data_IF_458459424156
#
_entry.id   IF_458459424156
#
_cell.length_a   1.000
_cell.length_b   1.000
_cell.length_c   1.000
_cell.angle_alpha   90.00
_cell.angle_beta   90.00
_cell.angle_gamma   90.00
#
_symmetry.space_group_name_H-M   'P 1'
#
loop_
_entity.id
_entity.type
_entity.pdbx_description
1 polymer ?
#
# COMPACT_ATOMS: atom_id res chain seq x y z
N UNK A 1 7.50 7.69 -3.47
CA UNK A 1 6.91 7.74 -2.00
C UNK A 1 7.06 8.62 -1.01
N UNK A 2 8.04 9.23 -0.97
CA UNK A 2 8.04 10.29 0.17
C UNK A 2 6.71 11.68 -0.41
N UNK A 3 6.25 11.72 -1.81
CA UNK A 3 5.11 12.40 -2.59
C UNK A 3 3.86 11.71 -1.96
N UNK A 4 3.83 10.47 -1.56
CA UNK A 4 2.45 10.26 -1.58
C UNK A 4 2.40 10.27 0.06
N UNK A 5 3.18 10.17 0.72
CA UNK A 5 2.94 11.43 1.86
C UNK A 5 2.62 12.50 2.19
N UNK A 6 2.81 13.40 1.22
CA UNK A 6 2.94 14.70 1.19
C UNK A 6 1.71 15.11 0.81
N UNK A 7 0.60 14.05 0.75
CA UNK A 7 -0.86 14.13 -0.12
C UNK A 7 -1.71 13.78 0.72
N UNK A 8 -1.42 12.37 1.37
CA UNK A 8 -1.94 12.08 2.70
C UNK A 8 -2.19 12.49 3.79
N UNK A 9 -1.00 13.31 4.14
CA UNK A 9 -1.00 14.23 5.51
C UNK A 9 -1.81 14.91 5.80
N UNK A 10 -3.02 14.81 5.02
CA UNK A 10 -4.13 15.94 5.13
C UNK A 10 -5.24 14.95 6.37
N UNK A 11 -5.21 13.90 6.07
CA UNK A 11 -6.00 13.25 6.86
C UNK A 11 -6.05 12.74 8.28
N UNK A 12 -4.53 12.75 8.94
CA UNK A 12 -3.96 11.90 10.04
C UNK A 12 -3.80 12.86 11.26
N UNK A 13 -3.81 14.07 11.42
CA UNK A 13 -3.47 14.71 12.12
C UNK A 13 -3.84 15.32 13.66
N UNK A 14 -4.87 14.39 14.25
CA UNK A 14 -5.70 14.66 15.44
C UNK A 14 -4.25 14.15 16.48
N UNK A 15 -4.19 14.99 17.64
CA UNK A 15 -2.50 15.70 18.10
C UNK A 15 -2.27 14.32 18.85
N UNK A 16 -1.02 13.98 18.86
CA UNK A 16 0.01 13.04 19.88
C UNK A 16 0.99 13.23 19.30
N UNK A 17 1.96 14.08 20.28
CA UNK A 17 3.82 13.38 19.69
C UNK A 17 3.84 12.46 20.26
N UNK A 18 3.30 11.82 21.11
CA UNK A 18 4.00 10.33 22.31
C UNK A 18 3.27 9.75 21.29
N UNK A 19 2.12 9.40 21.08
CA UNK A 19 1.72 8.46 20.61
C UNK A 19 1.91 8.03 19.07
N UNK A 20 2.82 9.14 18.70
CA UNK A 20 3.76 8.89 17.33
C UNK A 20 4.75 8.29 17.46
N UNK A 21 5.47 8.31 18.61
CA UNK A 21 6.74 7.50 18.80
C UNK A 21 6.71 5.71 19.17
N UNK A 22 5.32 5.50 19.94
CA UNK A 22 4.67 4.50 19.80
C UNK A 22 4.47 3.71 19.12
N UNK A 23 3.73 4.43 18.19
CA UNK A 23 3.04 3.73 16.64
C UNK A 23 3.72 3.24 15.42
N UNK A 24 5.09 4.18 15.27
CA UNK A 24 6.10 3.94 14.74
C UNK A 24 6.95 2.63 15.45
N UNK A 25 7.35 2.40 16.61
CA UNK A 25 7.97 1.27 17.02
C UNK A 25 7.02 0.77 16.96
N UNK A 26 6.10 0.36 17.14
CA UNK A 26 5.09 -1.33 16.75
C UNK A 26 4.82 -1.61 15.54
N UNK A 27 4.80 -0.15 14.91
CA UNK A 27 4.71 -0.61 12.92
C UNK A 27 5.72 -1.12 12.48
N UNK A 28 7.28 -0.62 12.85
CA UNK A 28 8.79 -1.26 12.77
C UNK A 28 8.48 -2.65 13.46
N UNK A 29 8.36 -2.87 14.72
CA UNK A 29 8.24 -4.13 15.24
C UNK A 29 7.24 -5.19 13.99
N UNK A 30 6.45 -4.30 13.58
CA UNK A 30 5.07 -5.72 12.44
C UNK A 30 6.12 -5.63 11.28
N UNK A 31 6.75 -4.83 10.79
CA UNK A 31 7.46 -5.06 9.09
C UNK A 31 8.50 -5.63 9.36
N UNK A 32 9.40 -5.92 10.50
CA UNK A 32 10.90 -6.86 10.76
C UNK A 32 10.11 -8.19 10.90
N UNK A 33 9.03 -8.40 11.38
CA UNK A 33 8.71 -9.62 11.39
C UNK A 33 7.83 -10.23 10.06
N UNK A 34 7.51 -9.26 9.47
CA UNK A 34 7.23 -9.33 7.95
C UNK A 34 8.43 -9.53 6.57
N UNK A 35 9.28 -8.95 7.33
CA UNK A 35 10.61 -9.23 6.20
C UNK A 35 11.09 -10.44 6.90
N UNK A 36 11.01 -11.06 7.83
CA UNK A 36 11.82 -11.56 8.63
C UNK A 36 10.62 -13.26 7.28
N UNK A 37 9.70 -13.23 7.77
CA UNK A 37 8.71 -14.14 6.93
C UNK A 37 8.51 -14.36 5.67
N UNK A 38 8.85 -12.79 4.67
CA UNK A 38 8.89 -13.03 3.49
C UNK A 38 10.47 -14.11 3.10
N UNK A 39 11.63 -13.54 4.14
CA UNK A 39 12.95 -14.26 3.63
C UNK A 39 12.62 -15.82 4.19
N UNK A 40 11.64 -16.29 5.07
CA UNK A 40 11.91 -17.54 5.47
C UNK A 40 11.20 -18.85 4.44
N UNK A 41 10.43 -17.57 3.76
CA UNK A 41 8.83 -18.34 2.87
C UNK A 41 9.95 -18.38 1.34
N UNK A 42 11.27 -17.34 0.79
CA UNK A 42 11.79 -17.43 -0.14
C UNK A 42 13.36 -18.81 -0.04
N UNK A 43 13.00 -19.36 0.86
CA UNK A 43 13.73 -20.72 1.13
C UNK A 43 13.18 -22.02 1.36
N UNK A 44 11.91 -21.58 1.58
CA UNK A 44 10.65 -22.85 1.69
C UNK A 44 10.61 -23.82 0.65
N UNK A 45 10.59 -25.06 0.76
CA UNK A 45 10.62 -25.86 -0.21
C UNK A 45 8.67 -26.04 -1.34
N UNK A 46 8.77 -26.12 -2.27
CA UNK A 46 7.94 -25.49 -3.40
C UNK A 46 6.26 -26.38 -2.19
N UNK A 47 5.99 -27.18 -2.15
CA UNK A 47 4.92 -28.14 -1.43
C UNK A 47 4.42 -27.27 -0.30
N UNK A 48 5.40 -26.27 0.40
CA UNK A 48 4.81 -25.43 2.00
C UNK A 48 4.32 -24.30 0.89
N UNK A 49 5.07 -23.60 -0.13
CA UNK A 49 5.05 -22.78 -1.19
C UNK A 49 3.35 -22.49 -1.74
N UNK A 50 2.93 -23.94 -1.61
CA UNK A 50 2.06 -23.89 -2.59
C UNK A 50 0.55 -24.33 -1.41
N UNK A 51 0.61 -24.68 -0.13
CA UNK A 51 -0.73 -24.51 0.69
C UNK A 51 -0.79 -23.16 1.17
N UNK A 52 0.85 -22.49 1.52
CA UNK A 52 0.17 -20.92 1.83
C UNK A 52 -0.06 -20.06 0.35
N UNK A 53 -0.15 -20.57 -0.53
CA UNK A 53 -0.90 -19.85 -1.82
C UNK A 53 -2.19 -20.05 -1.54
N UNK A 54 -2.87 -21.62 -1.32
CA UNK A 54 -3.92 -21.62 -1.48
C UNK A 54 -4.72 -20.97 -0.43
N UNK A 55 -4.03 -21.51 1.11
CA UNK A 55 -4.26 -20.54 2.46
C UNK A 55 -4.86 -19.12 1.72
N UNK A 56 -3.82 -18.16 1.13
CA UNK A 56 -3.94 -16.79 1.34
C UNK A 56 -4.59 -16.42 0.07
N UNK A 57 -4.81 -17.20 -0.71
CA UNK A 57 -6.50 -17.38 -1.49
C UNK A 57 -7.65 -17.42 -1.10
N UNK A 58 -8.02 -18.31 0.11
CA UNK A 58 -9.06 -18.18 0.69
C UNK A 58 -9.42 -17.07 1.29
N UNK A 59 -8.37 -16.85 2.38
CA UNK A 59 -8.21 -15.33 3.06
C UNK A 59 -8.81 -14.19 1.69
N UNK A 60 -8.03 -13.95 0.82
CA UNK A 60 -8.32 -12.54 -0.33
C UNK A 60 -9.90 -13.08 -0.23
N UNK A 61 -10.61 -14.25 -0.86
CA UNK A 61 -11.78 -14.25 -1.00
C UNK A 61 -12.85 -14.05 0.25
N UNK A 62 -12.12 -14.04 1.39
CA UNK A 62 -13.21 -13.69 2.56
C UNK A 62 -13.09 -12.65 2.54
N UNK A 63 -11.83 -11.71 2.48
CA UNK A 63 -11.90 -10.23 2.41
C UNK A 63 -12.83 -9.71 1.28
N UNK A 64 -12.70 -10.22 0.17
CA UNK A 64 -12.88 -9.45 -1.05
C UNK A 64 -14.52 -9.72 -0.79
N UNK A 65 -15.35 -10.92 -0.47
CA UNK A 65 -16.55 -11.56 -0.11
C UNK A 65 -16.99 -9.93 1.30
N UNK A 66 -16.51 -10.16 2.17
CA UNK A 66 -17.29 -8.95 3.36
C UNK A 66 -16.75 -7.59 2.69
N UNK A 67 -15.99 -7.17 1.49
CA UNK A 67 -16.20 -6.49 0.82
C UNK A 67 -16.96 -6.00 -0.42
N UNK A 68 -17.56 -7.12 -0.40
CA UNK A 68 -18.92 -6.88 -1.32
C UNK A 68 -20.39 -6.99 -0.31
N UNK A 69 -19.99 -7.50 0.56
CA UNK A 69 -21.20 -7.68 1.61
C UNK A 69 -21.57 -6.14 2.56
N UNK A 70 -20.11 -6.13 2.79
CA UNK A 70 -20.09 -4.47 3.77
C UNK A 70 -20.58 -3.37 2.70
N UNK A 71 -21.38 -2.65 3.53
CA UNK A 71 -21.55 -0.87 3.37
C UNK A 71 -20.78 -0.70 4.19
N UNK A 72 -19.64 -0.61 4.19
CA UNK A 72 -18.64 0.41 4.91
C UNK A 72 -19.44 1.85 4.92
N UNK A 73 -19.81 1.81 5.65
CA UNK A 73 -20.11 3.35 6.34
C UNK A 73 -18.85 4.19 6.84
N UNK A 74 -18.22 4.90 6.20
CA UNK A 74 -17.36 5.84 5.90
C UNK A 74 -18.05 6.62 6.96
N UNK A 75 -17.80 6.59 8.86
CA UNK A 75 -18.11 7.32 9.67
C UNK A 75 -17.71 8.91 9.45
N UNK A 76 -18.45 9.92 10.25
CA UNK A 76 -17.71 11.08 9.62
C UNK A 76 -16.36 11.52 10.28
N UNK A 77 -15.78 11.81 8.74
CA UNK A 77 -14.29 12.45 9.00
C UNK A 77 -14.42 13.86 10.13
N UNK A 78 -14.04 14.18 11.69
CA UNK A 78 -14.19 15.22 11.92
C UNK A 78 -13.22 15.86 11.35
N UNK A 79 -13.08 17.13 11.24
CA UNK A 79 -12.18 18.33 10.72
C UNK A 79 -11.37 18.28 11.51
N UNK A 80 -10.35 17.49 11.70
CA UNK A 80 -9.33 17.87 12.38
C UNK A 80 -8.34 19.44 12.03
N UNK A 81 -8.39 19.91 12.94
CA UNK A 81 -8.04 20.82 13.04
C UNK A 81 -6.69 21.72 12.55
N UNK A 82 -6.70 23.05 11.89
CA UNK A 82 -5.99 23.70 11.17
C UNK A 82 -4.65 23.66 11.34
N UNK A 83 -3.99 22.56 11.26
CA UNK A 83 -2.35 22.00 11.25
C UNK A 83 -1.65 22.59 10.08
N UNK A 84 -0.89 23.61 10.48
CA UNK A 84 0.28 23.72 9.00
C UNK A 84 0.53 22.69 8.30
N UNK A 85 0.28 22.65 7.02
CA UNK A 85 0.20 21.71 5.83
C UNK A 85 2.05 21.12 5.86
N UNK A 86 2.74 22.16 6.23
CA UNK A 86 4.29 21.47 6.19
C UNK A 86 4.48 20.48 7.12
N UNK A 87 4.09 20.62 8.48
CA UNK A 87 3.71 19.66 9.20
C UNK A 87 3.46 18.00 8.75
N UNK A 88 2.70 17.85 8.71
CA UNK A 88 1.82 16.92 8.24
C UNK A 88 2.44 16.49 6.86
N UNK A 89 3.16 16.99 5.90
CA UNK A 89 4.39 17.02 4.60
C UNK A 89 5.57 16.28 5.67
N UNK A 90 6.24 17.08 6.29
CA UNK A 90 7.19 16.44 6.76
C UNK A 90 7.18 15.08 7.49
N UNK A 91 5.93 15.14 8.39
CA UNK A 91 5.67 13.79 9.11
C UNK A 91 5.36 12.85 8.24
N UNK A 92 5.02 12.94 7.24
CA UNK A 92 4.44 11.72 5.52
C UNK A 92 6.33 11.49 5.21
N UNK A 93 6.61 12.37 4.71
CA UNK A 93 8.38 12.19 4.47
C UNK A 93 9.08 11.57 4.94
N UNK A 94 9.21 12.03 6.44
CA UNK A 94 10.24 11.35 7.15
C UNK A 94 9.51 9.37 7.41
N UNK A 95 7.81 9.37 7.76
CA UNK A 95 7.51 8.12 7.60
C UNK A 95 7.67 7.21 6.52
N UNK A 96 7.68 7.61 5.64
CA UNK A 96 8.05 6.99 4.26
C UNK A 96 9.21 6.75 4.06
N UNK A 97 10.45 7.46 4.46
CA UNK A 97 11.56 7.47 4.63
C UNK A 97 12.54 6.60 5.19
N UNK A 98 11.40 6.49 6.73
CA UNK A 98 11.82 5.73 7.40
C UNK A 98 11.23 3.99 7.50
N UNK A 99 10.50 3.90 6.65
CA UNK A 99 9.95 2.57 6.12
C UNK A 99 11.18 1.60 5.69
N UNK A 100 11.06 0.81 6.73
CA UNK A 100 11.98 -0.37 5.94
C UNK A 100 11.30 -1.50 4.78
N UNK A 101 10.31 -1.48 5.10
CA UNK A 101 9.53 -2.26 3.85
C UNK A 101 9.78 -1.62 2.57
N UNK A 102 9.36 -0.80 2.39
CA UNK A 102 9.76 -0.37 0.91
C UNK A 102 11.57 -0.57 0.57
N UNK A 103 12.59 -0.09 1.47
CA UNK A 103 13.43 -0.55 0.61
C UNK A 103 13.93 -2.35 0.20
N UNK A 104 13.23 -3.40 1.59
CA UNK A 104 13.50 -4.76 0.91
C UNK A 104 12.89 -4.89 -0.23
N UNK A 105 11.45 -4.10 -0.14
CA UNK A 105 11.17 -4.38 -2.15
C UNK A 105 12.16 -3.73 -2.72
N UNK A 106 12.06 -2.33 -2.82
CA UNK A 106 13.11 -1.95 -3.87
C UNK A 106 14.95 -3.07 -4.10
N UNK A 107 15.08 -3.54 -3.41
CA UNK A 107 16.12 -4.13 -3.47
C UNK A 107 15.71 -5.98 -3.68
N UNK A 108 14.81 -6.20 -3.66
CA UNK A 108 14.47 -7.45 -4.11
C UNK A 108 14.43 -7.23 -5.81
N UNK A 109 13.64 -6.43 -5.85
CA UNK A 109 13.10 -5.54 -7.34
C UNK A 109 14.09 -4.87 -8.33
N UNK A 110 14.21 -3.93 -7.82
CA UNK A 110 15.62 -3.81 -8.65
C UNK A 110 16.61 -4.39 -9.10
N UNK A 111 17.46 -5.18 -8.64
CA UNK A 111 18.33 -5.91 -9.55
C UNK A 111 17.75 -6.68 -10.45
N UNK A 112 16.75 -7.22 -10.53
CA UNK A 112 16.39 -7.80 -11.80
C UNK A 112 15.80 -6.97 -12.95
N UNK A 113 16.26 -5.47 -12.70
CA UNK A 113 16.09 -4.56 -13.55
C UNK A 113 17.27 -4.07 -14.19
N UNK A 114 18.12 -4.00 -13.77
CA UNK A 114 19.59 -3.52 -13.59
C UNK A 114 20.37 -4.92 -14.93
N UNK A 115 20.84 -4.42 -16.06
CA UNK A 115 21.77 -5.27 -16.74
C UNK A 115 22.90 -4.69 -17.16
N UNK A 116 23.92 -4.98 -16.67
CA UNK A 116 25.83 -4.30 -17.29
C UNK A 116 25.98 -4.36 -18.50
N UNK A 117 25.22 -5.11 -19.43
CA UNK A 117 25.53 -4.89 -20.72
C UNK A 117 24.78 -3.77 -21.35
N UNK A 118 23.48 -3.34 -20.77
CA UNK A 118 23.38 -2.08 -21.36
C UNK A 118 23.90 -1.13 -21.14
N UNK A 119 24.81 -0.61 -20.43
CA UNK A 119 25.59 0.46 -20.27
C UNK A 119 25.98 0.72 -18.88
N UNK A 120 25.95 1.84 -17.80
CA UNK A 120 26.27 2.21 -16.21
C UNK A 120 25.32 2.04 -15.70
N UNK A 121 25.55 1.16 -14.73
CA UNK A 121 24.73 0.57 -13.46
C UNK A 121 23.73 2.04 -12.89
N UNK A 122 24.93 3.07 -12.51
CA UNK A 122 24.34 4.57 -12.16
C UNK A 122 23.22 4.71 -12.79
N UNK A 123 23.48 5.09 -14.17
CA UNK A 123 22.70 5.40 -14.90
C UNK A 123 21.57 4.87 -15.05
N UNK A 124 21.30 3.76 -15.48
CA UNK A 124 19.71 2.73 -15.40
C UNK A 124 19.08 3.34 -14.15
N UNK A 125 19.79 3.08 -12.93
CA UNK A 125 19.11 3.37 -11.60
C UNK A 125 18.45 4.31 -11.46
N UNK A 126 19.58 5.41 -12.01
CA UNK A 126 18.69 6.73 -11.69
C UNK A 126 17.52 7.16 -13.01
N UNK A 127 16.96 6.67 -14.13
CA UNK A 127 16.23 6.44 -14.99
C UNK A 127 14.88 5.72 -14.04
N UNK A 128 15.52 4.68 -13.43
CA UNK A 128 14.80 3.55 -13.18
C UNK A 128 13.86 4.22 -11.62
N UNK A 129 14.76 5.08 -11.25
CA UNK A 129 14.55 6.14 -9.93
C UNK A 129 13.16 7.48 -10.35
N UNK A 130 13.34 7.82 -11.25
CA UNK A 130 12.72 8.61 -11.79
C UNK A 130 11.40 8.22 -12.52
N UNK A 131 11.20 7.22 -13.16
CA UNK A 131 10.42 6.48 -13.80
C UNK A 131 9.20 6.13 -12.67
N UNK A 132 9.79 5.34 -11.87
CA UNK A 132 9.12 5.38 -10.75
C UNK A 132 8.54 6.30 -9.85
N UNK A 133 9.30 7.31 -9.47
CA UNK A 133 9.01 8.24 -8.64
C UNK A 133 7.87 9.26 -9.71
N UNK A 134 8.17 9.39 -10.90
CA UNK A 134 6.89 10.27 -12.13
C UNK A 134 5.53 9.20 -11.78
N UNK A 135 5.75 8.28 -12.30
CA UNK A 135 4.02 7.00 -11.78
C UNK A 135 3.52 7.10 -10.40
N UNK A 136 4.55 7.42 -9.45
CA UNK A 136 3.75 7.48 -8.04
C UNK A 136 2.83 8.83 -7.89
N UNK A 137 3.68 10.33 -8.27
CA UNK A 137 3.24 10.97 -8.15
C UNK A 137 1.85 11.08 -8.73
N UNK A 138 1.91 10.73 -10.20
CA UNK A 138 0.85 10.88 -11.07
C UNK A 138 -0.21 10.20 -10.77
N UNK A 139 -0.11 8.71 -10.43
CA UNK A 139 -1.17 8.03 -9.50
C UNK A 139 -1.27 8.15 -8.10
N UNK A 140 -0.88 8.58 -7.10
CA UNK A 140 -1.17 9.27 -6.35
C UNK A 140 -1.28 10.76 -6.03
N UNK A 141 -0.69 11.23 -6.64
CA UNK A 141 -0.98 12.62 -6.67
C UNK A 141 -2.22 12.89 -7.45
N UNK A 142 -2.70 12.36 -8.28
CA UNK A 142 -3.82 12.23 -9.38
C UNK A 142 -5.01 11.63 -8.32
N UNK A 143 -4.84 10.56 -7.26
CA UNK A 143 -5.90 10.39 -6.10
C UNK A 143 -5.98 11.07 -5.51
N UNK A 144 -5.08 12.14 -5.19
CA UNK A 144 -5.58 12.73 -3.76
C UNK A 144 -6.44 14.04 -4.38
N UNK A 145 -5.63 14.77 -5.44
CA UNK A 145 -6.64 15.76 -6.04
C UNK A 145 -8.18 15.24 -6.64
N UNK A 146 -7.97 14.09 -7.02
CA UNK A 146 -9.47 12.86 -6.86
C UNK A 146 -9.96 12.93 -6.03
N UNK A 147 -9.48 12.65 -4.81
CA UNK A 147 -10.06 12.80 -3.14
C UNK A 147 -10.00 14.19 -2.69
N UNK A 148 -9.35 15.40 -3.22
CA UNK A 148 -10.15 16.88 -2.56
C UNK A 148 -10.89 17.12 -2.92
N UNK A 149 -11.35 16.99 -4.25
CA UNK A 149 -12.46 17.66 -5.01
C UNK A 149 -14.07 16.74 -5.30
N UNK A 150 -13.66 15.17 -4.53
CA UNK A 150 -15.00 14.33 -4.45
C UNK A 150 -14.78 14.22 -2.92
N UNK A 151 -14.17 15.07 -2.58
CA UNK A 151 -14.51 14.87 -0.71
C UNK A 151 -15.83 15.07 -0.42
N UNK A 152 -16.43 15.94 -1.12
CA UNK A 152 -17.80 16.78 -0.56
C UNK A 152 -18.80 15.73 -1.51
N UNK A 153 -18.53 15.46 -2.63
CA UNK A 153 -19.45 14.05 -3.14
C UNK A 153 -19.23 13.23 -2.89
N UNK A 154 -18.36 12.15 -2.33
CA UNK A 154 -18.22 11.13 -1.93
C UNK A 154 -19.17 10.59 -0.64
N UNK A 155 -18.72 12.06 0.65
CA UNK A 155 -18.79 11.91 1.81
C UNK A 155 -20.85 12.78 1.49
N UNK A 156 -21.51 13.24 0.18
CA UNK A 156 -22.40 13.40 0.05
C UNK A 156 -23.35 11.72 -0.60
N UNK A 157 -22.62 11.06 -1.36
CA UNK A 157 -23.32 9.66 -1.93
C UNK A 157 -22.84 8.90 -1.01
N UNK A 158 -23.40 8.01 -0.71
CA UNK A 158 -23.12 6.70 0.42
C UNK A 158 -23.18 5.57 -0.55
N UNK A 159 -23.49 5.73 -1.54
CA UNK A 159 -23.59 4.94 -3.05
C UNK A 159 -22.39 4.46 -3.63
N UNK A 160 -21.87 6.03 -3.75
CA UNK A 160 -20.29 5.70 -4.48
C UNK A 160 -19.40 5.12 -3.88
N UNK A 161 -19.39 5.13 -2.30
CA UNK A 161 -18.29 4.07 -1.45
C UNK A 161 -18.50 2.84 -1.15
N UNK A 162 -19.67 2.47 -1.31
CA UNK A 162 -20.20 1.23 -1.54
C UNK A 162 -20.02 0.30 -3.11
N UNK A 163 -19.89 1.39 -3.83
CA UNK A 163 -19.93 0.36 -5.35
C UNK A 163 -17.90 0.65 -5.68
N UNK A 164 -17.47 1.31 -4.94
CA UNK A 164 -15.99 1.20 -4.85
C UNK A 164 -15.72 0.32 -3.86
N UNK A 165 -16.10 -0.34 -2.74
CA UNK A 165 -15.99 -1.07 -1.50
C UNK A 165 -15.62 -2.82 -2.59
N UNK A 166 -17.04 -2.13 -3.16
CA UNK A 166 -17.66 -3.66 -4.00
C UNK A 166 -16.92 -4.09 -5.50
N UNK A 167 -16.12 -3.02 -6.15
CA UNK A 167 -15.42 -2.83 -7.19
C UNK A 167 -14.33 -3.81 -6.47
N UNK A 168 -13.83 -3.16 -5.48
CA UNK A 168 -12.54 -3.56 -4.91
C UNK A 168 -12.62 -5.26 -4.09
N UNK A 169 -13.91 -5.73 -3.68
CA UNK A 169 -13.99 -6.89 -3.32
C UNK A 169 -14.15 -7.93 -4.32
N UNK A 170 -14.92 -7.68 -5.29
CA UNK A 170 -14.72 -8.71 -6.55
C UNK A 170 -13.54 -9.05 -7.37
N UNK A 171 -13.00 -7.90 -7.22
CA UNK A 171 -11.30 -7.97 -8.19
C UNK A 171 -10.99 -8.76 -7.26
N UNK A 172 -10.67 -8.67 -5.25
CA UNK A 172 -10.15 -9.70 -4.70
C UNK A 172 -10.35 -11.05 -4.67
N UNK A 173 -11.74 -11.27 -5.39
CA UNK A 173 -12.19 -12.66 -5.37
C UNK A 173 -11.79 -13.23 -6.87
N UNK A 174 -12.24 -12.46 -7.88
CA UNK A 174 -11.65 -12.70 -8.81
C UNK A 174 -9.75 -12.94 -8.66
N UNK A 175 -8.86 -12.40 -8.09
CA UNK A 175 -8.07 -12.53 -7.95
C UNK A 175 -7.46 -13.98 -7.01
N UNK A 176 -8.43 -14.10 -6.06
CA UNK A 176 -8.57 -15.43 -5.31
C UNK A 176 -9.08 -16.56 -6.17
N UNK A 177 -10.23 -16.34 -7.19
CA UNK A 177 -10.45 -17.65 -7.97
C UNK A 177 -9.24 -18.00 -8.60
N UNK A 178 -8.68 -16.92 -10.04
CA UNK A 178 -7.38 -16.80 -10.59
C UNK A 178 -6.00 -17.89 -9.87
N UNK A 179 -5.89 -17.17 -8.69
CA UNK A 179 -5.04 -17.66 -7.56
C UNK A 179 -4.89 -19.22 -7.46
N UNK A 180 -5.96 -19.35 -7.13
CA UNK A 180 -6.43 -21.25 -6.87
C UNK A 180 -6.78 -22.02 -8.03
N UNK A 181 -7.04 -21.70 -9.44
CA UNK A 181 -6.82 -22.41 -10.48
C UNK A 181 -5.62 -22.67 -10.67
N UNK A 182 -4.60 -21.59 -10.64
CA UNK A 182 -2.94 -22.13 -10.88
C UNK A 182 -2.15 -22.94 -9.68
N UNK A 183 -2.90 -22.40 -8.75
CA UNK A 183 -2.08 -23.20 -7.76
C UNK A 183 -2.84 -24.89 -7.55
N UNK A 184 -3.63 -25.32 -7.98
CA UNK A 184 -4.15 -26.84 -8.05
C UNK A 184 -3.62 -27.07 -9.48
N UNK A 185 -3.15 -26.15 -10.48
CA UNK A 185 -3.08 -26.94 -11.73
C UNK A 185 -1.89 -26.99 -12.00
N UNK A 186 -0.34 -26.67 -10.92
CA UNK A 186 0.22 -26.98 -11.07
C UNK A 186 0.96 -28.47 -10.03
#
# INVERSE_FOLDING_TARGET
>A
MALFCAVIGHYYCAGHGHAIRINQLTNWRSQTRGVIFVGTLATMPPILFKIILICGSFYMAWIGYGLVRSSIFVDHVDKSGNKSYWVAFRQGAITCLTNPKAYAFMLAVFPNFIKPQYGNVWAQGLVMAIMTSALQIAIYGGLALAAHHSRDALISHQSATIWVSRIVGVFFVVVAGFSLFHGIAD
#
